data_IF_037791919661
#
_entry.id   IF_037791919661
#
_cell.length_a   1.000
_cell.length_b   1.000
_cell.length_c   1.000
_cell.angle_alpha   90.00
_cell.angle_beta   90.00
_cell.angle_gamma   90.00
#
_symmetry.space_group_name_H-M   'P 1'
#
loop_
_entity.id
_entity.type
_entity.pdbx_description
1 polymer ?
#
# COMPACT_ATOMS: atom_id res chain seq x y z
N UNK A 1 8.27 -14.47 7.52
CA UNK A 1 9.32 -15.30 6.73
C UNK A 1 9.47 -14.39 5.13
N UNK A 2 10.53 -13.31 5.47
CA UNK A 2 10.36 -12.65 4.45
C UNK A 2 11.08 -13.18 2.93
N UNK A 3 11.06 -14.58 2.74
CA UNK A 3 11.02 -15.02 1.65
C UNK A 3 9.26 -15.17 0.94
N UNK A 4 8.23 -14.72 1.20
CA UNK A 4 6.90 -14.21 0.82
C UNK A 4 6.74 -13.14 0.27
N UNK A 5 7.40 -12.06 0.42
CA UNK A 5 7.43 -10.81 0.70
C UNK A 5 7.78 -10.41 -0.84
N UNK A 6 8.98 -10.84 -0.90
CA UNK A 6 9.75 -10.17 -2.32
C UNK A 6 8.77 -10.73 -3.49
N UNK A 7 8.44 -11.79 -3.79
CA UNK A 7 7.73 -12.08 -4.66
C UNK A 7 6.22 -11.48 -4.66
N UNK A 8 5.75 -10.89 -3.39
CA UNK A 8 4.13 -10.27 -3.83
C UNK A 8 4.70 -8.87 -4.08
N UNK A 9 5.63 -8.02 -3.59
CA UNK A 9 6.35 -7.11 -4.14
C UNK A 9 6.41 -7.13 -5.72
N UNK A 10 6.99 -8.08 -6.09
CA UNK A 10 7.64 -7.88 -7.48
C UNK A 10 6.04 -8.03 -8.35
N UNK A 11 4.97 -8.82 -8.22
CA UNK A 11 3.70 -8.87 -8.40
C UNK A 11 2.99 -7.39 -8.13
N UNK A 12 3.01 -7.39 -7.53
CA UNK A 12 2.22 -5.57 -7.35
C UNK A 12 2.71 -4.51 -8.24
N UNK A 13 4.35 -4.91 -8.87
CA UNK A 13 4.81 -4.14 -9.66
C UNK A 13 4.70 -4.26 -11.20
N UNK A 14 4.74 -6.06 -11.05
CA UNK A 14 4.88 -6.25 -12.85
C UNK A 14 3.76 -7.07 -13.06
N UNK A 15 2.82 -7.51 -12.32
CA UNK A 15 1.86 -8.35 -12.26
C UNK A 15 0.47 -8.27 -13.50
N UNK A 16 -0.09 -9.06 -14.09
CA UNK A 16 -1.26 -8.38 -14.20
C UNK A 16 -2.36 -8.03 -13.64
N UNK A 17 -2.97 -7.38 -13.78
CA UNK A 17 -4.21 -6.60 -12.85
C UNK A 17 -4.62 -7.31 -11.83
N UNK A 18 -5.34 -8.64 -11.99
CA UNK A 18 -5.42 -9.38 -10.80
C UNK A 18 -4.83 -10.04 -10.29
N UNK A 19 -3.38 -10.34 -10.54
CA UNK A 19 -2.07 -10.41 -9.49
C UNK A 19 -1.62 -9.33 -8.82
N UNK A 20 -1.72 -7.92 -9.25
CA UNK A 20 -1.63 -6.54 -8.53
C UNK A 20 -2.21 -6.52 -7.68
N UNK A 21 -3.66 -6.67 -7.92
CA UNK A 21 -5.05 -6.33 -6.99
C UNK A 21 -4.68 -7.75 -5.55
N UNK A 22 -4.70 -9.21 -5.99
CA UNK A 22 -4.41 -9.95 -4.57
C UNK A 22 -3.33 -9.72 -4.29
N UNK A 23 -2.05 -9.40 -5.01
CA UNK A 23 -0.83 -9.24 -4.14
C UNK A 23 -0.92 -7.87 -2.96
N UNK A 24 -1.38 -6.94 -3.56
CA UNK A 24 -1.48 -5.70 -3.19
C UNK A 24 -2.45 -6.20 -1.41
N UNK A 25 -3.54 -6.93 -1.65
CA UNK A 25 -4.40 -7.40 -0.61
C UNK A 25 -3.98 -8.66 0.31
N UNK A 26 -2.70 -9.71 -0.15
CA UNK A 26 -1.75 -10.28 0.72
C UNK A 26 -0.85 -9.73 1.58
N UNK A 27 -0.29 -8.05 0.88
CA UNK A 27 0.78 -7.40 1.42
C UNK A 27 -0.17 -6.79 2.42
N UNK A 28 -1.33 -6.12 2.53
CA UNK A 28 -2.06 -5.46 3.18
C UNK A 28 -2.41 -6.03 4.86
N UNK A 29 -2.21 -7.76 4.32
CA UNK A 29 -3.09 -8.56 5.97
C UNK A 29 -1.56 -8.59 6.14
N UNK A 30 -0.37 -8.26 5.63
CA UNK A 30 0.78 -9.07 6.14
C UNK A 30 1.29 -7.69 6.81
N UNK A 31 1.28 -6.54 6.48
CA UNK A 31 1.51 -5.06 6.90
C UNK A 31 0.85 -4.75 8.51
N UNK A 32 -0.37 -5.58 8.75
CA UNK A 32 -0.83 -5.79 10.17
C UNK A 32 -0.01 -6.18 11.05
N UNK A 33 1.14 -6.38 10.87
CA UNK A 33 2.17 -6.63 11.87
C UNK A 33 3.76 -6.42 11.97
N UNK A 34 4.22 -5.34 12.81
CA UNK A 34 5.19 -4.58 12.77
C UNK A 34 6.53 -5.11 11.68
N UNK A 35 6.89 -6.31 12.40
CA UNK A 35 8.29 -7.03 11.65
C UNK A 35 7.87 -7.07 10.24
N UNK A 36 6.68 -7.59 9.77
CA UNK A 36 6.01 -7.46 8.38
C UNK A 36 6.04 -6.05 7.75
N UNK A 37 5.81 -4.86 8.51
CA UNK A 37 5.82 -3.78 8.01
C UNK A 37 6.89 -3.39 7.68
N UNK A 38 8.21 -3.67 8.65
CA UNK A 38 9.65 -3.34 8.42
C UNK A 38 10.12 -4.09 7.22
N UNK A 39 9.74 -5.45 6.74
CA UNK A 39 10.37 -6.26 5.60
C UNK A 39 9.40 -6.15 4.53
N UNK A 40 8.30 -5.21 4.46
CA UNK A 40 7.69 -4.90 3.64
C UNK A 40 8.24 -3.85 2.76
N UNK A 41 8.87 -2.42 3.73
CA UNK A 41 9.34 -1.81 3.16
C UNK A 41 10.76 -1.91 2.84
N UNK A 42 11.32 -2.49 3.19
CA UNK A 42 12.52 -3.33 2.90
C UNK A 42 12.94 -3.34 1.89
N UNK A 43 11.84 -4.40 1.30
CA UNK A 43 11.42 -5.11 0.09
C UNK A 43 11.57 -4.51 -1.07
N UNK A 44 11.24 -2.69 -0.82
CA UNK A 44 11.06 -1.82 -1.93
C UNK A 44 9.24 -1.98 -1.78
N UNK A 45 8.43 -2.21 -0.85
CA UNK A 45 6.95 -2.57 -1.31
C UNK A 45 6.47 -0.90 -1.38
N UNK A 46 6.56 0.05 -1.22
CA UNK A 46 5.56 1.40 -0.73
C UNK A 46 5.70 2.09 -2.23
N UNK A 47 6.73 1.91 -3.07
CA UNK A 47 6.29 2.79 -4.43
C UNK A 47 5.84 1.69 -5.40
N UNK A 48 5.58 0.54 -5.36
CA UNK A 48 4.84 -0.06 -6.43
C UNK A 48 3.03 -0.02 -6.06
N UNK A 49 2.98 0.19 -4.46
CA UNK A 49 1.95 0.34 -3.43
C UNK A 49 1.33 1.91 -4.13
N UNK A 50 2.10 2.61 -3.52
CA UNK A 50 2.09 4.24 -4.21
C UNK A 50 1.09 4.41 -5.69
N UNK A 51 2.03 3.64 -6.84
CA UNK A 51 1.80 3.45 -7.89
C UNK A 51 0.44 2.88 -8.11
N UNK A 52 -0.08 2.21 -7.75
CA UNK A 52 -1.11 0.80 -7.95
C UNK A 52 -2.48 2.23 -7.05
N UNK A 53 -2.02 2.94 -6.34
CA UNK A 53 -3.12 4.39 -5.67
C UNK A 53 -3.52 5.35 -6.65
N UNK A 54 -2.42 5.34 -7.28
CA UNK A 54 -2.35 6.34 -8.13
C UNK A 54 -3.31 6.01 -9.43
N UNK A 55 -2.04 4.78 -10.08
CA UNK A 55 -3.42 4.66 -11.54
C UNK A 55 -4.00 2.93 -12.00
N UNK A 56 -4.15 2.32 -10.54
CA UNK A 56 -4.86 1.38 -10.48
C UNK A 56 -6.05 1.01 -10.30
N UNK A 57 -6.61 0.15 -11.00
CA UNK A 57 -8.38 -0.06 -11.16
C UNK A 57 -8.73 0.33 -9.68
N UNK A 58 -10.05 0.16 -9.59
CA UNK A 58 -11.10 0.50 -8.31
C UNK A 58 -10.60 -0.14 -7.16
N UNK A 59 -10.44 -1.98 -7.36
CA UNK A 59 -9.98 -2.96 -6.07
C UNK A 59 -8.58 -2.44 -6.18
N UNK A 60 -7.67 -2.45 -7.06
CA UNK A 60 -6.09 -2.05 -6.74
C UNK A 60 -6.08 -1.32 -5.95
N UNK A 61 -6.84 -0.09 -5.96
CA UNK A 61 -6.97 1.41 -5.07
C UNK A 61 -7.01 1.41 -3.62
N UNK A 62 -7.82 0.49 -3.26
CA UNK A 62 -8.87 -0.08 -2.09
C UNK A 62 -7.82 -0.97 -1.79
N UNK A 63 -7.36 -2.10 -2.09
CA UNK A 63 -5.91 -2.60 -1.56
C UNK A 63 -4.91 -2.48 -1.37
N UNK A 64 -4.58 -1.23 -2.15
CA UNK A 64 -2.84 -0.68 -1.71
C UNK A 64 -3.19 0.38 -0.80
N UNK A 65 -4.04 1.40 -0.70
CA UNK A 65 -4.56 2.40 0.12
C UNK A 65 -4.73 1.59 1.83
N UNK A 66 -5.27 0.52 1.66
CA UNK A 66 -5.32 -0.37 3.20
C UNK A 66 -3.87 -1.10 2.96
N UNK A 67 -2.78 -1.31 2.33
CA UNK A 67 -1.33 -1.78 2.57
C UNK A 67 -0.84 -0.50 3.40
N UNK A 68 -1.04 0.74 2.58
CA UNK A 68 -0.14 1.66 3.12
C UNK A 68 -0.40 2.44 4.31
N UNK A 69 -1.66 2.35 4.68
CA UNK A 69 -2.33 2.32 6.26
C UNK A 69 -2.04 1.79 6.76
N UNK A 70 -1.86 0.44 7.07
CA UNK A 70 -1.47 -0.79 7.91
C UNK A 70 0.23 -0.97 7.85
N UNK A 71 1.37 -0.05 6.64
CA UNK A 71 2.06 0.04 6.58
C UNK A 71 2.73 1.43 7.94
N UNK A 72 1.70 2.21 7.79
CA UNK A 72 2.00 3.85 8.43
C UNK A 72 1.90 3.68 9.81
N UNK A 73 0.93 3.00 10.45
CA UNK A 73 0.03 2.67 11.83
C UNK A 73 1.18 2.57 13.11
N UNK A 74 1.95 1.91 12.92
CA UNK A 74 2.83 1.49 13.93
C UNK A 74 4.34 1.28 13.70
N UNK A 75 4.61 2.12 12.24
CA UNK A 75 6.08 2.44 12.20
C UNK A 75 6.37 3.66 11.54
N UNK A 76 7.24 4.63 12.94
CA UNK A 76 7.35 6.03 12.13
C UNK A 76 8.08 6.40 11.58
N UNK A 77 8.56 5.23 10.45
CA UNK A 77 9.56 6.05 9.25
C UNK A 77 9.00 5.49 8.10
N UNK A 78 7.53 4.86 7.93
CA UNK A 78 6.74 4.52 7.19
C UNK A 78 6.21 5.35 6.59
N UNK A 79 5.52 6.23 6.98
CA UNK A 79 4.90 7.63 6.71
C UNK A 79 5.65 7.88 6.11
N UNK A 80 6.69 8.72 6.36
CA UNK A 80 8.15 9.57 6.01
C UNK A 80 8.65 9.09 4.91
N UNK A 81 8.79 7.63 4.60
CA UNK A 81 9.19 6.87 3.09
C UNK A 81 7.54 6.58 1.87
N UNK A 82 6.23 6.99 2.60
CA UNK A 82 5.04 7.08 1.44
C UNK A 82 5.42 8.43 0.76
N UNK A 83 5.45 9.65 1.94
CA UNK A 83 5.43 10.83 1.43
C UNK A 83 6.94 11.36 0.48
N UNK A 84 7.85 10.77 0.43
CA UNK A 84 8.81 10.46 -0.11
C UNK A 84 8.99 9.67 -1.47
N UNK A 85 7.73 8.72 -1.41
CA UNK A 85 7.17 7.84 -2.69
C UNK A 85 6.23 8.83 -3.30
N UNK A 86 5.99 9.99 -2.95
CA UNK A 86 5.02 11.16 -3.27
C UNK A 86 3.33 10.34 -3.11
N UNK A 87 3.69 9.59 -2.51
CA UNK A 87 1.89 9.31 -1.44
C UNK A 87 0.95 10.00 -1.19
N UNK A 88 0.99 11.42 -1.25
CA UNK A 88 -0.11 12.14 -0.15
C UNK A 88 -0.75 12.75 -1.13
N UNK A 89 -0.47 12.83 -2.45
CA UNK A 89 -0.68 13.28 -3.31
C UNK A 89 -2.20 12.98 -4.11
N UNK A 90 -1.82 11.10 -4.49
CA UNK A 90 -2.46 10.32 -4.50
C UNK A 90 -3.80 10.05 -3.67
N UNK A 91 -3.30 9.72 -2.57
CA UNK A 91 -3.57 9.84 -1.30
C UNK A 91 -5.20 10.30 -1.38
N UNK A 92 -4.93 12.10 -0.98
CA UNK A 92 -5.69 12.74 -1.15
C UNK A 92 -6.81 12.98 -2.04
N UNK A 93 -5.97 12.44 -3.25
CA UNK A 93 -7.11 12.19 -4.54
C UNK A 93 -8.46 11.13 -4.23
N UNK A 94 -7.72 9.85 -3.79
CA UNK A 94 -8.46 8.78 -3.22
C UNK A 94 -9.34 9.68 -2.05
N UNK A 95 -9.32 9.90 -1.19
CA UNK A 95 -10.33 10.81 0.02
C UNK A 95 -11.10 11.68 -0.99
N UNK A 96 -10.82 12.13 -1.74
CA UNK A 96 -12.41 12.99 -2.39
C UNK A 96 -12.90 12.16 -3.02
N UNK A 97 -12.23 11.61 -3.97
CA UNK A 97 -13.14 11.04 -5.26
C UNK A 97 -13.34 9.47 -5.22
N UNK A 98 -12.68 8.39 -4.44
CA UNK A 98 -12.66 7.01 -4.03
C UNK A 98 -14.43 6.51 -3.49
N UNK A 99 -14.31 5.37 -3.55
CA UNK A 99 -15.55 4.33 -3.02
C UNK A 99 -15.42 4.75 -1.37
N UNK A 100 -16.12 4.33 -0.63
CA UNK A 100 -16.43 5.02 1.04
C UNK A 100 -15.35 4.18 1.60
N UNK A 101 -14.75 2.68 1.12
CA UNK A 101 -13.93 1.90 1.53
C UNK A 101 -12.52 2.58 1.10
N UNK A 102 -12.52 3.25 -0.07
CA UNK A 102 -10.95 3.82 -0.59
C UNK A 102 -10.67 5.17 0.43
N UNK A 103 -11.35 5.83 0.61
CA UNK A 103 -11.41 7.17 1.27
C UNK A 103 -11.07 6.56 2.75
N UNK A 104 -11.81 5.68 3.24
CA UNK A 104 -11.46 5.28 4.70
C UNK A 104 -9.72 4.81 4.77
N UNK A 105 -9.96 4.23 3.59
CA UNK A 105 -8.48 3.64 3.60
C UNK A 105 -7.03 4.24 3.69
N UNK A 106 -7.57 5.38 2.15
CA UNK A 106 -6.63 6.61 2.15
C UNK A 106 -6.48 7.79 3.00
N UNK A 107 -7.75 8.18 4.30
CA UNK A 107 -7.85 8.90 5.44
C UNK A 107 -6.75 7.68 6.40
N UNK A 108 -7.36 6.71 6.75
CA UNK A 108 -6.25 6.01 7.98
C UNK A 108 -4.76 6.35 7.31
N UNK A 109 -4.48 5.82 5.87
CA UNK A 109 -2.97 6.00 5.63
C UNK A 109 -2.51 7.37 6.09
N UNK A 110 -3.07 8.47 5.74
CA UNK A 110 -2.99 10.39 6.31
C UNK A 110 -2.95 10.39 7.62
N UNK A 111 -3.57 10.09 8.27
CA UNK A 111 -3.69 10.40 9.61
C UNK A 111 -3.00 9.51 10.70
N UNK A 112 -1.88 8.14 9.94
CA UNK A 112 -1.44 7.57 10.88
C UNK A 112 -0.04 8.25 10.67
#
# INVERSE_FOLDING_TARGET
NARGIEPLVALVRDGTDAQKERAAGALCSLAANDANQVAIANAGGIEPLVALVRDGTAAQKERAAGALWNLASDNADNPVAIADAGGIKPLVALVRNGTVAQKENAAGALCS
#
